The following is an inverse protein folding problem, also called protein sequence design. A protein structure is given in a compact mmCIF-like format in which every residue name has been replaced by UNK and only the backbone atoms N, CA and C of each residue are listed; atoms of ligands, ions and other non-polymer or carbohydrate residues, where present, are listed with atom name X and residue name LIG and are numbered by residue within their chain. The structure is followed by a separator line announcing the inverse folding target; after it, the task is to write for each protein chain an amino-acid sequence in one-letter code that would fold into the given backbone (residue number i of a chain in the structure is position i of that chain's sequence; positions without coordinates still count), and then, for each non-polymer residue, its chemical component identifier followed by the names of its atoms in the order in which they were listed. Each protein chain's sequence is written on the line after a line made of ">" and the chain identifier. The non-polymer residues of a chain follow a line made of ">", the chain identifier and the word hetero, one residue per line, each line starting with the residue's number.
data_IF_504885851150
#
_entry.id   IF_504885851150
#
_cell.length_a   1.000
_cell.length_b   1.000
_cell.length_c   1.000
_cell.angle_alpha   90.00
_cell.angle_beta   90.00
_cell.angle_gamma   90.00
#
_symmetry.space_group_name_H-M   'P 1'
#
loop_
_entity.id
_entity.type
_entity.pdbx_description
1 polymer ?
#
# COMPACT_ATOMS: atom_id res chain seq x y z
N UNK A 1 -20.46 -26.29 -25.24
CA UNK A 1 -19.01 -26.41 -24.17
C UNK A 1 -18.66 -24.58 -24.10
N UNK A 2 -18.95 -24.60 -22.71
CA UNK A 2 -18.68 -22.98 -22.53
C UNK A 2 -17.62 -22.90 -22.16
N UNK A 3 -16.30 -22.20 -22.51
CA UNK A 3 -15.52 -21.67 -21.69
C UNK A 3 -14.60 -20.05 -22.66
N UNK A 4 -15.50 -19.62 -22.33
CA UNK A 4 -15.15 -18.01 -22.81
C UNK A 4 -13.91 -17.71 -21.54
N UNK A 5 -12.41 -17.72 -22.21
CA UNK A 5 -11.30 -17.28 -21.59
C UNK A 5 -10.95 -15.98 -21.98
N UNK A 6 -11.95 -14.78 -21.55
CA UNK A 6 -11.53 -13.53 -21.54
C UNK A 6 -10.11 -13.30 -20.51
N UNK A 7 -9.22 -13.51 -21.68
CA UNK A 7 -7.63 -12.40 -20.92
C UNK A 7 -7.40 -11.43 -20.60
N UNK A 8 -8.13 -10.63 -20.00
CA UNK A 8 -8.18 -9.40 -19.57
C UNK A 8 -6.41 -8.99 -18.98
N UNK A 9 -6.10 -8.51 -19.79
CA UNK A 9 -4.87 -8.19 -19.85
C UNK A 9 -4.52 -6.43 -18.71
N UNK A 10 -5.12 -6.43 -17.71
CA UNK A 10 -5.37 -5.57 -16.79
C UNK A 10 -3.54 -5.25 -16.08
N UNK A 11 -2.95 -4.16 -17.17
CA UNK A 11 -1.83 -4.23 -16.34
C UNK A 11 -2.12 -2.93 -15.54
N UNK A 12 -1.52 -3.33 -14.41
CA UNK A 12 -0.71 -3.07 -13.52
C UNK A 12 -0.29 -1.29 -13.72
N UNK A 13 -1.23 -0.36 -13.76
CA UNK A 13 -1.07 1.05 -13.39
C UNK A 13 -1.60 1.49 -11.88
N UNK A 14 -0.41 1.28 -11.51
CA UNK A 14 -0.32 2.02 -10.11
C UNK A 14 -0.95 3.22 -10.02
N UNK A 15 -1.81 3.54 -9.34
CA UNK A 15 -2.57 4.81 -9.13
C UNK A 15 -2.09 6.25 -8.91
N UNK A 16 -1.98 6.88 -9.15
CA UNK A 16 -1.01 7.93 -9.24
C UNK A 16 -1.04 9.06 -8.01
N UNK A 17 -1.60 8.25 -6.73
CA UNK A 17 -1.34 8.47 -5.39
C UNK A 17 0.11 7.75 -5.03
N UNK A 18 -0.07 6.31 -5.36
CA UNK A 18 1.35 5.38 -5.19
C UNK A 18 2.44 5.97 -5.81
N UNK A 19 1.79 6.60 -7.03
CA UNK A 19 3.72 6.75 -7.77
C UNK A 19 3.74 8.26 -7.33
N UNK A 20 2.57 9.04 -6.68
CA UNK A 20 3.65 10.44 -5.95
C UNK A 20 4.30 9.97 -4.66
N UNK A 21 3.67 8.90 -3.93
CA UNK A 21 4.22 8.02 -2.97
C UNK A 21 5.79 8.04 -3.21
N UNK A 22 5.45 6.48 -4.02
CA UNK A 22 7.20 6.25 -4.17
C UNK A 22 8.20 7.12 -4.63
N UNK A 23 8.29 8.29 -5.25
CA UNK A 23 8.78 9.22 -5.48
C UNK A 23 9.49 10.09 -4.54
N UNK A 24 8.31 10.25 -3.49
CA UNK A 24 8.50 11.11 -2.08
C UNK A 24 9.62 9.88 -0.90
N UNK A 25 8.81 8.88 -1.70
CA UNK A 25 10.11 8.26 -0.72
C UNK A 25 11.66 7.85 -1.14
N UNK A 26 11.70 7.78 -2.23
CA UNK A 26 12.52 7.58 -3.34
C UNK A 26 12.96 6.03 -3.38
N UNK A 27 11.67 4.87 -3.80
CA UNK A 27 11.41 3.94 -3.73
C UNK A 27 10.97 3.91 -5.05
N UNK A 28 11.50 2.27 -5.91
CA UNK A 28 10.07 1.87 -7.10
C UNK A 28 8.92 1.43 -6.78
N UNK A 29 7.72 2.16 -7.22
CA UNK A 29 6.46 1.69 -7.59
C UNK A 29 5.83 0.53 -7.26
N UNK A 30 6.73 -0.36 -7.68
CA UNK A 30 6.50 -1.71 -7.39
C UNK A 30 6.88 -2.54 -6.03
N UNK A 31 7.68 -1.36 -5.20
CA UNK A 31 7.85 -2.00 -3.85
C UNK A 31 6.28 -2.31 -3.00
N UNK A 32 5.52 -1.17 -3.52
CA UNK A 32 4.25 -1.27 -2.89
C UNK A 32 3.67 -2.82 -2.94
N UNK A 33 3.59 -3.55 -4.46
CA UNK A 33 3.20 -4.79 -4.69
C UNK A 33 4.35 -5.69 -4.33
N UNK A 34 4.42 -6.28 -3.42
CA UNK A 34 5.45 -7.31 -3.67
C UNK A 34 4.46 -8.93 -3.23
N UNK A 35 4.11 -9.77 -4.22
CA UNK A 35 3.28 -10.83 -4.29
C UNK A 35 4.13 -11.98 -3.50
N UNK A 36 4.48 -11.74 -3.38
CA UNK A 36 5.83 -12.89 -2.73
C UNK A 36 5.99 -12.55 -1.05
N UNK A 37 6.03 -11.18 -0.88
CA UNK A 37 5.75 -10.84 0.59
C UNK A 37 4.45 -11.11 1.04
N UNK A 38 4.61 -12.52 2.52
CA UNK A 38 3.81 -12.84 2.83
C UNK A 38 2.96 -11.65 3.27
N UNK A 39 1.44 -11.51 3.34
CA UNK A 39 0.65 -10.25 3.62
C UNK A 39 1.32 -9.90 5.40
N UNK A 40 1.67 -10.86 6.51
CA UNK A 40 1.96 -11.02 7.58
C UNK A 40 3.58 -10.03 7.74
N UNK A 41 4.23 -9.85 6.76
CA UNK A 41 5.37 -9.10 6.98
C UNK A 41 5.33 -7.81 6.62
N UNK A 42 4.07 -7.05 5.76
CA UNK A 42 3.82 -6.27 5.63
C UNK A 42 3.41 -5.38 6.40
N UNK A 43 1.93 -6.13 6.98
CA UNK A 43 1.61 -5.77 8.50
C UNK A 43 2.29 -5.58 9.82
N UNK A 44 3.53 -6.65 9.87
CA UNK A 44 4.29 -5.96 10.81
C UNK A 44 5.23 -5.43 10.60
N UNK A 45 5.88 -4.72 9.64
CA UNK A 45 6.49 -3.65 8.96
C UNK A 45 5.89 -2.47 9.03
N UNK A 46 4.65 -2.39 9.26
CA UNK A 46 3.42 -1.25 8.94
C UNK A 46 3.67 -1.02 11.04
N UNK A 47 3.30 -2.21 11.36
CA UNK A 47 3.26 -2.17 13.21
C UNK A 47 4.61 -1.57 13.87
N UNK A 48 5.63 -1.93 13.49
CA UNK A 48 7.21 -1.62 13.66
C UNK A 48 7.27 -0.19 13.54
N UNK A 49 6.89 0.60 12.51
CA UNK A 49 6.98 1.73 11.81
C UNK A 49 6.11 2.22 13.22
N UNK A 50 4.92 2.14 13.01
CA UNK A 50 4.02 2.53 13.66
C UNK A 50 4.41 2.53 15.77
N UNK A 51 4.89 1.66 16.09
CA UNK A 51 5.66 1.49 17.39
C UNK A 51 6.45 2.48 17.20
N UNK A 52 7.80 2.62 16.35
CA UNK A 52 8.76 3.54 16.45
C UNK A 52 8.64 5.32 16.54
N UNK A 53 7.05 5.13 16.37
CA UNK A 53 6.77 7.04 16.51
C UNK A 53 6.70 7.22 18.20
N UNK A 54 7.37 7.93 18.60
CA UNK A 54 7.43 8.30 20.12
C UNK A 54 5.90 9.20 20.47
N UNK A 55 6.05 10.67 19.35
CA UNK A 55 5.29 11.53 19.54
C UNK A 55 3.42 11.16 19.27
N UNK A 56 3.09 11.49 20.01
CA UNK A 56 1.23 11.38 20.33
C UNK A 56 0.62 12.36 18.83
N UNK A 57 1.02 13.13 18.26
CA UNK A 57 0.62 13.90 17.31
C UNK A 57 1.23 13.57 15.97
N UNK A 58 1.85 13.02 15.87
CA UNK A 58 2.36 12.21 14.72
C UNK A 58 2.01 11.10 14.77
N UNK A 59 1.35 10.36 16.06
CA UNK A 59 0.55 8.94 15.66
C UNK A 59 -1.10 9.76 15.36
N UNK A 60 -1.56 10.67 15.65
CA UNK A 60 -2.52 11.15 14.95
C UNK A 60 -2.74 11.01 13.42
N UNK A 61 -2.30 12.01 13.26
CA UNK A 61 -1.18 12.18 11.74
C UNK A 61 -1.58 10.77 10.76
N UNK A 62 -0.85 10.21 11.26
CA UNK A 62 -0.49 8.61 10.46
C UNK A 62 -2.01 8.01 11.05
N UNK A 63 -2.60 7.71 11.53
CA UNK A 63 -4.35 7.15 11.97
C UNK A 63 -4.98 8.51 11.28
N UNK A 64 -5.09 9.57 11.09
CA UNK A 64 -5.70 10.38 10.03
C UNK A 64 -5.90 9.79 8.42
N UNK A 65 -4.45 9.70 8.20
CA UNK A 65 -3.95 9.45 6.85
C UNK A 65 -4.91 7.97 6.67
N UNK A 66 -4.21 6.69 7.51
CA UNK A 66 -4.54 5.44 7.39
C UNK A 66 -6.65 5.03 7.41
N UNK A 67 -6.97 6.16 7.60
CA UNK A 67 -8.43 6.24 8.33
C UNK A 67 -9.03 6.89 6.42
N UNK A 68 -8.07 8.02 5.79
CA UNK A 68 -8.65 8.02 4.61
C UNK A 68 -8.58 7.30 3.41
N UNK A 69 -7.75 6.44 3.71
CA UNK A 69 -7.20 5.34 3.16
C UNK A 69 -8.45 4.19 3.04
N UNK A 70 -9.17 4.26 4.47
CA UNK A 70 -9.90 2.91 4.48
C UNK A 70 -11.24 3.25 4.36
N UNK A 71 -11.28 4.59 4.13
CA UNK A 71 -12.90 4.92 4.04
C UNK A 71 -13.12 5.09 2.35
N UNK A 72 -12.19 5.09 1.61
CA UNK A 72 -11.90 4.80 -0.06
C UNK A 72 -12.41 3.56 -0.29
N UNK A 73 -12.02 2.02 0.30
CA UNK A 73 -12.17 1.05 -0.07
C UNK A 73 -14.19 0.46 0.13
#
# INVERSE_FOLDING_TARGET
>A
MLSDTNSDGGSDKLSPALSRLAEALDIAPTAFFDATASDLGQTTELLRSWHAISDKHDREKVLAIMHTFASRA
#
